data_IF_474674529236
#
_entry.id   IF_474674529236
#
_cell.length_a   1.000
_cell.length_b   1.000
_cell.length_c   1.000
_cell.angle_alpha   90.00
_cell.angle_beta   90.00
_cell.angle_gamma   90.00
#
_symmetry.space_group_name_H-M   'P 1'
#
loop_
_entity.id
_entity.type
_entity.pdbx_description
1 polymer ?
#
# COMPACT_ATOMS: atom_id res chain seq x y z
N UNK A 1 -12.51 14.78 -17.58
CA UNK A 1 -12.51 14.58 -16.12
C UNK A 1 -11.86 12.68 -16.77
N UNK A 2 -11.14 12.26 -15.56
CA UNK A 2 -10.77 10.87 -15.33
C UNK A 2 -12.26 9.98 -14.97
N UNK A 3 -12.64 9.17 -15.70
CA UNK A 3 -14.20 8.83 -15.03
C UNK A 3 -13.41 7.67 -14.11
N UNK A 4 -14.03 7.65 -12.26
CA UNK A 4 -13.43 6.70 -11.57
C UNK A 4 -14.37 5.39 -12.19
N UNK A 5 -13.15 4.11 -12.40
CA UNK A 5 -14.11 3.14 -12.71
C UNK A 5 -14.77 2.71 -11.58
N UNK A 6 -16.12 1.76 -11.75
CA UNK A 6 -16.93 0.98 -10.67
C UNK A 6 -15.97 0.28 -10.02
N UNK A 7 -15.69 -0.62 -10.65
CA UNK A 7 -14.91 -1.62 -9.86
C UNK A 7 -13.35 -2.03 -10.91
N UNK A 8 -12.38 -2.52 -9.78
CA UNK A 8 -11.39 -2.99 -10.57
C UNK A 8 -11.21 -4.33 -9.77
N UNK A 9 -11.06 -5.45 -10.93
CA UNK A 9 -10.80 -6.86 -10.16
C UNK A 9 -12.37 -7.19 -9.41
N UNK A 10 -11.93 -7.87 -8.70
CA UNK A 10 -13.56 -8.03 -7.86
C UNK A 10 -14.07 -6.59 -6.96
N UNK A 11 -13.26 -6.11 -6.78
CA UNK A 11 -13.16 -4.99 -5.49
C UNK A 11 -13.88 -3.68 -6.16
N UNK A 12 -14.68 -2.81 -5.36
CA UNK A 12 -15.96 -1.67 -5.78
C UNK A 12 -14.88 -0.42 -5.48
N UNK A 13 -15.22 0.25 -6.32
CA UNK A 13 -14.36 1.49 -6.07
C UNK A 13 -15.10 2.46 -5.51
N UNK A 14 -14.15 3.16 -4.04
CA UNK A 14 -14.97 4.16 -3.41
C UNK A 14 -14.85 5.75 -3.64
N UNK A 15 -13.07 5.93 -3.70
CA UNK A 15 -12.73 7.15 -4.58
C UNK A 15 -11.23 7.04 -4.81
N UNK A 16 -10.85 7.91 -5.79
CA UNK A 16 -9.37 7.89 -6.13
C UNK A 16 -8.80 8.79 -4.82
N UNK A 17 -7.81 8.47 -4.10
CA UNK A 17 -7.18 8.73 -3.15
C UNK A 17 -5.55 9.92 -3.91
N UNK A 18 -5.38 9.27 -4.54
CA UNK A 18 -3.75 10.16 -5.04
C UNK A 18 -3.90 9.72 -6.52
N UNK A 19 -3.43 10.11 -7.15
CA UNK A 19 -2.95 9.93 -8.43
C UNK A 19 -1.22 11.08 -8.63
N UNK A 20 -0.16 10.10 -9.13
CA UNK A 20 1.53 10.07 -9.55
C UNK A 20 2.10 9.59 -10.69
N UNK A 21 2.89 10.41 -10.86
CA UNK A 21 4.18 9.38 -11.93
C UNK A 21 3.97 8.01 -11.41
N UNK A 22 3.88 7.26 -10.52
CA UNK A 22 4.03 5.89 -10.20
C UNK A 22 3.03 5.25 -10.36
N UNK A 23 1.13 5.80 -10.76
CA UNK A 23 0.16 5.34 -10.86
C UNK A 23 -0.76 5.81 -9.58
N UNK A 24 -2.20 5.16 -9.58
CA UNK A 24 -3.48 5.89 -8.87
C UNK A 24 -3.43 4.89 -7.74
N UNK A 25 -3.73 6.02 -6.38
CA UNK A 25 -4.03 5.01 -5.52
C UNK A 25 -5.98 5.25 -5.78
N UNK A 26 -6.31 4.06 -5.12
CA UNK A 26 -7.85 4.42 -5.01
C UNK A 26 -8.19 3.40 -3.67
N UNK A 27 -9.17 4.50 -2.85
CA UNK A 27 -9.80 3.74 -2.18
C UNK A 27 -11.15 2.40 -2.27
N UNK A 28 -11.02 1.26 -2.16
CA UNK A 28 -12.25 0.29 -2.70
C UNK A 28 -12.61 -0.47 -1.50
N UNK A 29 -13.54 -1.30 -1.49
CA UNK A 29 -14.42 -2.00 -0.45
C UNK A 29 -14.27 -3.58 -0.88
N UNK A 30 -13.57 -4.47 -0.03
CA UNK A 30 -13.58 -5.98 -0.28
C UNK A 30 -15.18 -6.34 -0.82
N UNK A 31 -15.07 -7.47 -1.16
CA UNK A 31 -16.40 -7.51 -1.95
C UNK A 31 -17.34 -8.52 -0.42
N UNK A 32 -16.46 -9.37 -0.06
CA UNK A 32 -16.78 -10.40 1.30
C UNK A 32 -16.97 -9.59 2.74
N UNK A 33 -15.55 -9.16 2.57
CA UNK A 33 -15.32 -8.69 4.03
C UNK A 33 -15.96 -7.23 4.68
N UNK A 34 -16.32 -6.91 3.93
CA UNK A 34 -17.40 -5.16 3.63
C UNK A 34 -16.45 -4.04 4.29
N UNK A 35 -14.76 -4.64 3.99
CA UNK A 35 -14.17 -3.62 4.96
C UNK A 35 -13.18 -2.77 4.01
N UNK A 36 -13.28 -1.37 3.76
CA UNK A 36 -12.00 -0.67 3.47
C UNK A 36 -10.79 -0.89 3.08
N UNK A 37 -10.27 -1.03 1.78
CA UNK A 37 -9.11 -1.54 1.14
C UNK A 37 -8.63 -0.26 0.53
N UNK A 38 -7.32 -0.50 0.32
CA UNK A 38 -6.53 0.71 -0.02
C UNK A 38 -5.93 -0.44 -1.84
N UNK A 39 -6.09 0.08 -3.03
CA UNK A 39 -5.64 -0.60 -4.25
C UNK A 39 -4.64 0.62 -5.55
N UNK A 40 -3.57 0.23 -5.41
CA UNK A 40 -2.88 0.66 -6.14
C UNK A 40 -2.53 0.07 -7.59
N UNK A 41 -3.04 1.01 -8.31
CA UNK A 41 -2.62 0.76 -9.57
C UNK A 41 -1.28 1.28 -10.70
N UNK A 42 -0.30 0.33 -10.67
CA UNK A 42 0.92 0.36 -11.04
C UNK A 42 1.04 0.55 -12.76
N UNK A 43 1.55 1.48 -13.34
CA UNK A 43 2.09 1.06 -14.46
C UNK A 43 3.87 0.72 -14.51
N UNK A 44 3.81 -0.62 -14.47
CA UNK A 44 5.26 -1.32 -14.83
C UNK A 44 5.93 -0.90 -16.30
N UNK A 45 6.43 -0.25 -16.32
CA UNK A 45 7.03 0.11 -17.96
C UNK A 45 8.74 -0.82 -17.58
N UNK A 46 8.70 -2.18 -18.26
CA UNK A 46 10.00 -2.48 -18.17
C UNK A 46 9.94 -3.64 -18.95
N UNK A 47 10.78 -4.82 -19.17
CA UNK A 47 11.20 -5.94 -19.48
C UNK A 47 10.87 -6.92 -18.75
N UNK A 48 10.61 -8.15 -19.04
CA UNK A 48 9.77 -9.25 -17.93
C UNK A 48 10.61 -9.64 -17.20
N UNK A 49 12.11 -9.75 -16.96
CA UNK A 49 12.39 -9.51 -15.80
C UNK A 49 12.23 -8.48 -14.20
N UNK A 50 11.67 -7.36 -15.18
CA UNK A 50 11.76 -6.37 -13.76
C UNK A 50 9.89 -6.75 -13.32
N UNK A 51 9.32 -7.19 -14.62
CA UNK A 51 7.72 -7.46 -13.69
C UNK A 51 7.97 -8.58 -12.79
N UNK A 52 8.74 -9.89 -13.76
CA UNK A 52 9.13 -10.75 -12.71
C UNK A 52 9.36 -10.78 -10.86
N UNK A 53 10.47 -9.82 -11.37
CA UNK A 53 10.71 -9.54 -9.79
C UNK A 53 9.82 -8.38 -9.15
N UNK A 54 9.19 -7.32 -9.36
CA UNK A 54 8.09 -7.28 -8.90
C UNK A 54 6.86 -8.57 -8.00
N UNK A 55 6.38 -9.15 -9.16
CA UNK A 55 5.68 -10.47 -8.46
C UNK A 55 6.25 -11.04 -7.33
N UNK A 56 7.67 -11.64 -7.71
CA UNK A 56 8.35 -11.99 -6.44
C UNK A 56 8.47 -11.22 -5.30
N UNK A 57 8.51 -10.16 -5.30
CA UNK A 57 8.58 -9.33 -4.19
C UNK A 57 7.12 -8.98 -3.73
N UNK A 58 6.11 -8.88 -3.89
CA UNK A 58 4.75 -9.02 -4.17
C UNK A 58 4.56 -9.93 -3.30
N UNK A 59 4.97 -11.51 -3.80
CA UNK A 59 4.54 -12.49 -3.10
C UNK A 59 5.06 -12.92 -1.72
N UNK A 60 6.45 -12.11 -1.38
CA UNK A 60 7.01 -12.24 -0.06
C UNK A 60 6.33 -11.56 0.66
N UNK A 61 5.72 -10.16 0.44
CA UNK A 61 4.67 -9.10 1.19
C UNK A 61 3.74 -9.96 1.64
N UNK A 62 2.92 -10.49 0.79
CA UNK A 62 1.74 -11.03 1.16
C UNK A 62 1.47 -12.22 1.91
N UNK A 63 3.03 -13.12 2.87
CA UNK A 63 3.19 -13.62 3.62
C UNK A 63 3.72 -12.93 4.74
N UNK A 64 4.06 -11.71 4.76
CA UNK A 64 4.58 -10.79 6.22
C UNK A 64 2.90 -10.23 7.19
N UNK A 65 3.14 -10.83 7.90
CA UNK A 65 1.95 -10.23 9.19
C UNK A 65 2.89 -9.81 10.12
N UNK A 66 2.54 -8.40 10.01
CA UNK A 66 3.10 -7.65 11.36
C UNK A 66 2.27 -6.28 11.64
N UNK A 67 2.03 -5.56 13.09
CA UNK A 67 1.85 -4.71 13.19
C UNK A 67 1.87 -3.13 12.95
N UNK A 68 3.45 -3.37 12.75
CA UNK A 68 4.04 -1.77 12.28
C UNK A 68 4.03 -2.19 10.28
N UNK A 69 3.87 -3.10 9.76
CA UNK A 69 3.71 -3.35 8.35
C UNK A 69 2.07 -3.03 7.95
N UNK A 70 1.77 -2.34 7.08
CA UNK A 70 0.61 -2.70 6.32
C UNK A 70 0.57 -3.74 5.54
N UNK A 71 -0.48 -4.42 5.84
CA UNK A 71 -0.93 -5.66 5.00
C UNK A 71 -0.81 -5.50 3.50
N UNK A 72 -0.35 -6.73 2.80
CA UNK A 72 -0.49 -6.69 1.13
C UNK A 72 -1.88 -7.82 1.69
N UNK A 73 -2.68 -7.97 0.96
CA UNK A 73 -4.03 -8.69 0.72
C UNK A 73 -3.99 -9.48 -0.55
N UNK A 74 -3.71 -9.06 -1.31
CA UNK A 74 -4.09 -9.37 -2.61
C UNK A 74 -2.85 -8.86 -3.59
N UNK A 75 -2.54 -8.95 -4.71
CA UNK A 75 -1.42 -8.72 -6.13
C UNK A 75 -2.21 -9.54 -7.43
N UNK A 76 -2.65 -8.55 -8.44
CA UNK A 76 -2.90 -9.37 -9.11
C UNK A 76 -2.53 -8.32 -10.80
N UNK A 77 -2.84 -8.87 -11.96
CA UNK A 77 -2.66 -8.07 -13.16
C UNK A 77 -4.18 -8.25 -14.11
N UNK A 78 -4.42 -6.87 -14.63
CA UNK A 78 -5.26 -7.00 -15.78
C UNK A 78 -5.03 -5.89 -16.71
N UNK A 79 -4.95 -6.75 -18.13
CA UNK A 79 -4.44 -5.78 -18.83
C UNK A 79 -3.27 -5.15 -18.77
N UNK A 80 -2.14 -4.00 -19.33
CA UNK A 80 -1.12 -4.11 -19.19
C UNK A 80 -0.95 -3.31 -17.21
N UNK A 81 -1.87 -3.62 -16.52
CA UNK A 81 -1.54 -2.98 -15.67
C UNK A 81 -1.83 -3.74 -14.42
N UNK A 82 -0.52 -3.63 -13.03
CA UNK A 82 -0.39 -4.55 -12.06
C UNK A 82 -1.38 -3.69 -10.96
N UNK A 83 -2.05 -4.40 -10.07
CA UNK A 83 -2.64 -4.01 -8.74
C UNK A 83 -2.19 -5.28 -7.25
N UNK A 84 -1.85 -3.70 -6.54
CA UNK A 84 -1.31 -4.07 -5.35
C UNK A 84 -2.92 -4.03 -4.15
N UNK A 85 -3.12 -4.70 -3.43
CA UNK A 85 -4.37 -4.53 -2.55
C UNK A 85 -4.02 -4.53 -0.93
N UNK A 86 -4.13 -3.21 -0.31
CA UNK A 86 -3.51 -2.90 0.85
C UNK A 86 -4.46 -2.20 2.01
N UNK A 87 -4.37 -3.11 2.95
CA UNK A 87 -4.62 -2.44 4.46
C UNK A 87 -4.89 -0.88 4.07
N UNK A 88 -6.44 -1.01 4.56
CA UNK A 88 -7.15 0.73 4.68
C UNK A 88 -6.40 0.81 6.29
N UNK A 89 -5.77 2.14 6.41
CA UNK A 89 -4.92 2.56 7.55
C UNK A 89 -5.84 4.32 7.52
N UNK A 90 -6.83 3.67 8.15
CA UNK A 90 -7.69 5.24 8.77
C UNK A 90 -6.56 5.91 9.87
N UNK A 91 -6.27 6.91 8.97
CA UNK A 91 -5.26 7.81 9.74
C UNK A 91 -4.68 8.60 9.01
N UNK A 92 -3.38 9.37 9.09
CA UNK A 92 -2.46 9.81 9.00
C UNK A 92 -0.79 9.77 8.30
N UNK A 93 -0.34 10.47 7.47
CA UNK A 93 1.04 10.10 6.93
C UNK A 93 1.64 10.66 7.98
N UNK A 94 3.17 10.25 8.28
CA UNK A 94 4.11 11.31 8.91
C UNK A 94 4.53 12.53 8.38
N UNK A 95 4.52 12.29 6.92
CA UNK A 95 4.60 13.75 6.10
C UNK A 95 3.25 14.72 6.60
N UNK A 96 1.73 14.17 6.97
CA UNK A 96 1.43 15.36 6.98
C UNK A 96 1.22 15.60 8.31
N UNK A 97 1.30 14.56 9.27
CA UNK A 97 1.41 14.91 10.25
C UNK A 97 1.93 16.27 10.97
N UNK A 98 3.75 16.40 9.93
CA UNK A 98 4.60 16.85 10.48
C UNK A 98 4.60 18.35 9.82
N UNK A 99 3.95 18.53 8.61
CA UNK A 99 3.00 19.53 8.26
C UNK A 99 1.91 20.15 9.36
N UNK A 100 1.22 19.53 9.76
CA UNK A 100 0.43 20.18 11.03
C UNK A 100 1.02 20.38 12.03
N UNK A 101 2.17 19.64 12.67
CA UNK A 101 3.00 20.28 13.93
C UNK A 101 4.33 20.10 13.31
N UNK A 102 4.74 21.01 13.92
CA UNK A 102 6.53 21.93 12.97
C UNK A 102 7.43 20.41 13.62
N UNK A 103 7.17 20.66 15.13
CA UNK A 103 7.55 19.68 15.73
C UNK A 103 7.01 18.72 16.68
N UNK A 104 7.42 17.41 16.95
CA UNK A 104 6.61 15.95 17.38
C UNK A 104 7.55 16.30 18.78
N UNK A 105 6.94 16.16 19.99
CA UNK A 105 7.55 15.72 21.01
C UNK A 105 8.58 14.43 21.27
N UNK A 106 9.99 14.46 22.17
CA UNK A 106 10.44 13.39 22.05
C UNK A 106 10.12 11.90 22.03
N UNK A 107 9.04 11.84 23.09
CA UNK A 107 8.28 10.93 23.51
C UNK A 107 7.09 10.06 21.98
N UNK A 108 7.12 11.03 21.38
CA UNK A 108 6.25 10.46 20.18
C UNK A 108 6.67 9.88 18.67
N UNK A 109 7.89 10.77 18.95
CA UNK A 109 9.23 10.80 18.07
C UNK A 109 9.79 9.29 18.04
N UNK A 110 10.39 9.26 19.66
CA UNK A 110 11.03 7.90 19.90
C UNK A 110 9.84 6.75 19.63
N UNK A 111 8.57 6.53 19.94
CA UNK A 111 7.37 5.27 19.44
C UNK A 111 7.33 5.45 18.05
N UNK A 112 7.37 6.38 17.27
CA UNK A 112 7.63 6.33 15.89
C UNK A 112 8.94 5.43 15.12
N UNK A 113 9.61 5.91 15.86
CA UNK A 113 11.15 5.65 15.66
C UNK A 113 11.69 3.96 16.00
N UNK A 114 11.21 3.58 17.13
CA UNK A 114 11.41 1.95 17.68
C UNK A 114 9.84 1.45 16.89
N UNK A 115 9.06 1.82 16.64
CA UNK A 115 8.11 0.83 15.63
C UNK A 115 8.31 0.72 13.87
N UNK A 116 9.53 1.80 13.93
CA UNK A 116 9.68 1.79 12.79
C UNK A 116 10.86 1.01 12.62
N UNK A 117 11.67 0.42 13.42
CA UNK A 117 12.82 -0.28 13.80
C UNK A 117 12.37 -1.87 13.74
N UNK A 118 11.28 -1.96 14.62
CA UNK A 118 10.74 -3.42 14.65
C UNK A 118 9.69 -3.78 13.30
N UNK A 119 9.42 -2.57 12.79
CA UNK A 119 8.72 -2.90 11.54
C UNK A 119 9.99 -3.77 9.84
N UNK A 120 11.24 -2.83 10.03
CA UNK A 120 12.43 -3.04 9.54
C UNK A 120 12.94 -3.91 9.90
N UNK A 121 13.15 -4.69 11.17
CA UNK A 121 13.30 -5.42 11.83
C UNK A 121 13.13 -6.84 11.11
N UNK A 122 11.43 -6.91 11.23
CA UNK A 122 10.59 -8.44 10.73
C UNK A 122 10.79 -8.69 9.51
N UNK A 123 11.13 -7.65 8.71
CA UNK A 123 11.10 -7.44 7.39
C UNK A 123 12.35 -8.13 6.55
N UNK A 124 13.25 -7.49 7.46
CA UNK A 124 14.80 -8.27 7.19
C UNK A 124 15.08 -9.52 7.99
N UNK A 125 14.38 -9.89 8.64
CA UNK A 125 13.98 -11.36 9.04
C UNK A 125 13.47 -12.37 8.58
N UNK A 126 12.89 -11.75 7.78
CA UNK A 126 11.76 -12.47 6.68
C UNK A 126 12.32 -12.54 5.28
N UNK A 127 13.61 -11.78 5.17
CA UNK A 127 13.81 -11.58 3.45
C UNK A 127 13.85 -11.13 2.70
N UNK A 128 13.02 -9.58 2.92
CA UNK A 128 12.50 -8.41 2.15
C UNK A 128 13.90 -7.17 2.72
#
# INVERSE_FOLDING_TARGET
>A
MSDLPAEIGKYKIVSEIARGGMGIVYKAVHPSLKRHVIIKKLSIRGNNSIKERFKREAQILLDLNNPNIVHLFDYFTEGPYHYIVLEFVDGMSLDKLLKKQVVLSPQVSMLIFRDSLRALKFAHDNGV
#
